data_IF_226438019257
#
_entry.id   IF_226438019257
#
_cell.length_a   1.000
_cell.length_b   1.000
_cell.length_c   1.000
_cell.angle_alpha   90.00
_cell.angle_beta   90.00
_cell.angle_gamma   90.00
#
_symmetry.space_group_name_H-M   'P 1'
#
loop_
_entity.id
_entity.type
_entity.pdbx_description
1 polymer ?
#
# COMPACT_ATOMS: atom_id res chain seq x y z
N UNK A 1 12.91 -7.88 8.12
CA UNK A 1 12.93 -6.45 8.70
C UNK A 1 12.29 -6.83 10.34
N UNK A 2 13.37 -7.14 11.60
CA UNK A 2 12.92 -6.63 12.99
C UNK A 2 12.34 -5.25 12.99
N UNK A 3 11.09 -5.53 14.20
CA UNK A 3 10.73 -4.00 14.43
C UNK A 3 11.35 -3.72 15.85
N UNK A 4 12.08 -2.49 15.48
CA UNK A 4 12.35 -2.00 17.11
C UNK A 4 11.40 -1.71 17.84
N UNK A 5 11.84 -2.14 19.24
CA UNK A 5 10.84 -1.61 20.48
C UNK A 5 11.20 -0.35 20.68
N UNK A 6 10.51 0.16 21.85
CA UNK A 6 10.63 1.96 22.09
C UNK A 6 12.08 2.27 22.80
N UNK A 7 12.03 1.49 23.69
CA UNK A 7 13.64 1.44 24.23
C UNK A 7 15.01 1.74 23.55
N UNK A 8 14.34 0.81 22.26
CA UNK A 8 16.01 0.27 21.40
C UNK A 8 15.49 2.09 19.97
N UNK A 9 14.47 1.99 20.02
CA UNK A 9 14.22 3.49 19.27
C UNK A 9 14.93 4.74 19.74
N UNK A 10 14.55 5.09 21.40
CA UNK A 10 14.83 6.13 22.30
C UNK A 10 16.74 5.94 22.46
N UNK A 11 17.05 4.65 22.26
CA UNK A 11 18.49 4.72 22.35
C UNK A 11 19.38 4.52 21.44
N UNK A 12 18.62 4.35 20.11
CA UNK A 12 19.28 4.23 18.82
C UNK A 12 20.45 5.47 18.15
N UNK A 13 22.04 5.61 18.37
CA UNK A 13 22.17 6.73 18.19
C UNK A 13 22.01 7.07 16.88
N UNK A 14 21.74 6.36 15.67
CA UNK A 14 21.26 7.00 14.56
C UNK A 14 20.40 7.82 14.56
N UNK A 15 19.05 7.39 14.98
CA UNK A 15 17.81 8.31 15.37
C UNK A 15 18.42 9.64 16.16
N UNK A 16 17.86 10.81 15.45
CA UNK A 16 18.23 12.15 15.89
C UNK A 16 16.81 12.98 16.85
N UNK A 17 15.65 12.20 16.29
CA UNK A 17 14.69 12.73 17.19
C UNK A 17 14.13 11.04 18.43
N UNK A 18 14.66 12.17 19.64
CA UNK A 18 14.48 11.16 20.51
C UNK A 18 13.37 11.43 21.53
N UNK A 19 12.55 11.52 20.55
CA UNK A 19 11.06 11.73 21.38
C UNK A 19 10.01 10.72 20.35
N UNK A 20 10.67 10.73 19.48
CA UNK A 20 9.62 9.78 18.53
C UNK A 20 9.37 8.55 18.89
N UNK A 21 8.45 7.59 19.21
CA UNK A 21 8.75 6.02 19.45
C UNK A 21 7.39 5.35 18.69
N UNK A 22 6.99 5.92 17.87
CA UNK A 22 6.60 5.31 16.87
C UNK A 22 7.14 4.83 15.41
N UNK A 23 6.27 3.59 14.43
CA UNK A 23 7.15 3.16 13.38
C UNK A 23 6.03 2.49 12.23
N UNK A 24 6.06 2.89 10.53
CA UNK A 24 8.30 2.88 10.56
C UNK A 24 8.92 4.14 10.68
N UNK A 25 10.20 4.06 10.54
CA UNK A 25 10.95 4.82 10.39
C UNK A 25 12.01 4.86 9.16
N UNK A 26 12.46 5.79 8.85
CA UNK A 26 13.31 5.71 7.74
C UNK A 26 14.83 6.94 7.73
N UNK A 27 15.48 5.78 7.65
CA UNK A 27 17.04 6.89 7.34
C UNK A 27 17.36 7.27 6.17
N UNK A 28 17.48 8.03 5.90
CA UNK A 28 17.88 8.59 4.49
C UNK A 28 19.43 9.50 4.52
N UNK A 29 20.02 8.45 3.79
CA UNK A 29 21.65 8.78 3.43
C UNK A 29 22.17 8.80 5.41
N UNK A 30 21.58 7.76 5.96
CA UNK A 30 21.88 7.76 7.34
C UNK A 30 21.66 8.75 8.25
N UNK A 31 21.79 10.02 8.08
CA UNK A 31 21.20 11.40 8.69
C UNK A 31 20.16 11.64 8.82
N UNK A 32 19.29 11.69 7.88
CA UNK A 32 18.04 12.49 7.91
C UNK A 32 16.79 11.38 8.23
N UNK A 33 16.69 11.58 9.67
CA UNK A 33 15.43 10.32 10.17
C UNK A 33 13.96 11.00 9.34
N UNK A 34 13.18 10.36 8.68
CA UNK A 34 11.79 10.36 8.25
C UNK A 34 11.15 9.70 9.13
N UNK A 35 9.73 10.56 9.60
CA UNK A 35 8.99 9.50 10.13
C UNK A 35 7.48 9.54 9.49
N UNK A 36 6.76 8.30 9.79
CA UNK A 36 5.68 8.59 9.80
C UNK A 36 5.61 7.69 7.96
N UNK A 37 4.96 6.54 7.80
CA UNK A 37 5.01 5.96 6.66
C UNK A 37 4.23 6.76 5.56
N UNK A 38 3.47 7.84 5.58
CA UNK A 38 3.27 8.55 4.19
C UNK A 38 3.87 9.75 4.08
N UNK A 39 5.01 9.99 4.93
CA UNK A 39 5.91 10.78 4.60
C UNK A 39 7.58 9.83 3.71
N UNK A 40 7.23 8.99 4.65
CA UNK A 40 8.28 8.15 4.32
C UNK A 40 8.42 7.80 2.60
N UNK A 41 7.09 7.30 2.33
CA UNK A 41 6.40 6.67 0.73
C UNK A 41 7.04 8.29 0.54
N UNK A 42 6.43 9.32 0.36
CA UNK A 42 6.52 10.50 -0.44
C UNK A 42 7.59 10.73 -0.28
N UNK A 43 9.03 10.81 0.37
CA UNK A 43 10.01 11.31 0.15
C UNK A 43 11.21 9.79 -0.64
N UNK A 44 10.69 9.06 -0.66
CA UNK A 44 11.44 7.92 -1.69
C UNK A 44 11.03 8.13 -2.53
N UNK A 45 9.49 8.82 -3.33
CA UNK A 45 9.58 9.07 -4.59
C UNK A 45 10.18 9.90 -5.53
N UNK A 46 10.07 11.09 -4.47
CA UNK A 46 11.19 12.33 -4.72
C UNK A 46 12.79 11.90 -4.97
N UNK A 47 12.96 11.48 -4.25
CA UNK A 47 14.43 10.55 -4.28
C UNK A 47 14.60 9.65 -5.57
N UNK A 48 13.71 8.91 -5.48
CA UNK A 48 13.70 7.80 -7.07
C UNK A 48 13.49 8.70 -8.17
N UNK A 49 13.23 9.65 -8.11
CA UNK A 49 12.97 10.63 -9.57
C UNK A 49 13.97 11.66 -9.88
N UNK A 50 14.89 11.97 -8.54
CA UNK A 50 15.48 12.79 -8.63
C UNK A 50 16.83 11.92 -9.33
N UNK A 51 16.89 10.89 -8.74
CA UNK A 51 17.74 9.56 -9.36
C UNK A 51 18.07 9.61 -11.17
N UNK A 52 16.75 9.57 -11.51
CA UNK A 52 16.18 9.18 -12.88
C UNK A 52 16.33 10.75 -13.70
N UNK A 53 16.24 11.60 -13.02
CA UNK A 53 16.15 12.75 -13.72
C UNK A 53 17.71 12.91 -13.86
N UNK A 54 18.49 12.73 -12.96
CA UNK A 54 20.12 12.68 -13.24
C UNK A 54 20.70 11.72 -14.10
N UNK A 55 20.29 10.62 -13.78
CA UNK A 55 20.94 9.61 -14.85
C UNK A 55 20.72 9.93 -16.67
N UNK A 56 19.06 10.44 -16.41
CA UNK A 56 18.65 11.12 -18.47
C UNK A 56 19.93 12.20 -18.45
N UNK A 57 20.20 13.23 -17.32
CA UNK A 57 21.13 14.10 -17.27
C UNK A 57 22.83 13.70 -17.87
N UNK A 58 23.12 13.06 -17.53
CA UNK A 58 24.33 12.33 -17.15
C UNK A 58 24.53 11.55 -18.74
N UNK A 59 23.55 10.79 -19.36
CA UNK A 59 23.58 9.59 -20.57
C UNK A 59 23.41 11.12 -21.60
N UNK A 60 22.68 12.23 -21.61
CA UNK A 60 22.64 13.30 -22.28
C UNK A 60 23.73 14.18 -22.77
N UNK A 61 24.75 13.79 -21.87
CA UNK A 61 25.99 14.58 -21.67
C UNK A 61 27.31 14.43 -22.26
N UNK A 62 26.67 12.83 -21.91
CA UNK A 62 28.06 11.86 -22.54
C UNK A 62 27.80 11.16 -24.39
N UNK A 63 26.66 11.90 -24.99
CA UNK A 63 26.67 12.00 -26.50
C UNK A 63 26.51 10.37 -26.58
N UNK A 64 26.11 9.89 -25.92
CA UNK A 64 25.03 8.77 -26.53
C UNK A 64 23.83 9.09 -27.37
N UNK A 65 23.98 9.62 -28.58
CA UNK A 65 22.67 9.08 -29.50
C UNK A 65 22.28 7.76 -29.36
N UNK A 66 21.24 7.50 -28.77
CA UNK A 66 19.93 6.56 -29.10
C UNK A 66 20.79 5.90 -30.35
N UNK A 67 21.37 4.84 -30.82
CA UNK A 67 21.91 4.12 -31.49
C UNK A 67 21.38 2.89 -30.98
N UNK A 68 20.17 2.35 -32.16
CA UNK A 68 18.96 1.76 -32.18
C UNK A 68 19.86 0.59 -32.54
N UNK A 69 20.33 -0.34 -31.29
CA UNK A 69 20.83 -2.07 -31.33
C UNK A 69 19.91 -2.31 -30.91
N UNK A 70 19.40 -3.28 -31.33
CA UNK A 70 18.53 -4.44 -31.20
C UNK A 70 18.92 -5.82 -29.63
N UNK A 71 18.50 -5.28 -28.59
CA UNK A 71 18.48 -7.04 -27.72
C UNK A 71 16.96 -6.79 -26.71
N UNK A 72 16.47 -7.75 -27.16
CA UNK A 72 15.15 -8.14 -26.37
C UNK A 72 14.93 -7.72 -25.40
N UNK A 73 14.26 -6.22 -25.07
CA UNK A 73 13.30 -6.18 -23.97
C UNK A 73 12.34 -5.23 -24.06
N UNK A 74 11.37 -6.10 -23.70
CA UNK A 74 9.80 -5.70 -23.91
C UNK A 74 9.27 -4.31 -23.72
N UNK A 75 8.52 -3.04 -24.73
CA UNK A 75 8.83 -2.42 -25.47
C UNK A 75 7.57 -1.42 -24.39
N UNK A 76 6.94 -2.08 -23.06
CA UNK A 76 6.09 -1.93 -22.32
C UNK A 76 6.71 -1.14 -20.98
N UNK A 77 7.52 -1.65 -20.33
CA UNK A 77 8.10 -1.10 -19.73
C UNK A 77 8.79 0.71 -18.91
N UNK A 78 9.22 0.71 -20.45
CA UNK A 78 9.69 2.58 -20.86
C UNK A 78 8.88 3.64 -20.64
N UNK A 79 7.36 3.51 -21.23
CA UNK A 79 6.63 4.17 -20.96
C UNK A 79 5.99 4.23 -19.59
N UNK A 80 5.90 3.45 -18.89
CA UNK A 80 5.47 3.11 -17.61
C UNK A 80 6.36 4.51 -16.29
N UNK A 81 7.47 5.01 -16.92
CA UNK A 81 8.59 5.70 -15.88
C UNK A 81 8.29 6.89 -16.81
N UNK A 82 7.30 7.61 -17.51
CA UNK A 82 7.28 8.75 -18.01
C UNK A 82 6.15 9.90 -16.53
N UNK A 83 5.08 9.04 -16.37
CA UNK A 83 4.53 10.41 -14.76
C UNK A 83 5.36 10.29 -13.79
N UNK A 84 6.32 10.96 -14.37
CA UNK A 84 7.06 10.67 -12.65
C UNK A 84 7.06 11.58 -11.25
N UNK A 85 7.71 10.38 -10.68
CA UNK A 85 8.05 10.79 -9.30
C UNK A 85 7.81 11.73 -8.27
N UNK A 86 6.17 12.55 -8.33
CA UNK A 86 6.27 13.72 -7.42
C UNK A 86 4.47 13.18 -7.44
N UNK A 87 4.04 12.70 -6.16
CA UNK A 87 2.80 12.52 -5.71
C UNK A 87 1.44 13.66 -6.89
N UNK A 88 0.75 12.57 -7.12
CA UNK A 88 0.04 13.64 -7.50
C UNK A 88 -1.03 14.01 -7.10
N UNK A 89 -1.39 15.23 -6.76
CA UNK A 89 -2.97 15.81 -5.41
C UNK A 89 -4.42 14.67 -5.71
N UNK A 90 -4.53 13.65 -7.17
CA UNK A 90 -5.14 12.47 -6.97
C UNK A 90 -4.91 11.66 -6.36
N UNK A 91 -3.74 11.05 -6.36
CA UNK A 91 -2.99 10.23 -5.52
C UNK A 91 -3.14 10.37 -3.70
N UNK A 92 -2.28 11.59 -3.68
CA UNK A 92 -2.53 11.98 -2.51
C UNK A 92 -3.77 11.69 -1.83
N UNK A 93 -5.04 12.40 -2.27
CA UNK A 93 -5.96 12.25 -1.50
C UNK A 93 -6.75 10.68 -1.54
N UNK A 94 -6.51 9.70 -2.12
CA UNK A 94 -7.05 8.80 -2.10
C UNK A 94 -5.87 7.69 -1.69
N UNK A 95 -4.67 7.86 -1.29
CA UNK A 95 -4.18 7.55 -0.30
C UNK A 95 -4.37 8.26 1.25
N UNK A 96 -4.81 9.06 1.39
CA UNK A 96 -5.30 9.85 2.73
C UNK A 96 -6.48 8.73 2.74
N UNK A 97 -7.12 9.21 1.96
CA UNK A 97 -8.93 8.05 1.60
C UNK A 97 -8.63 6.81 2.67
N UNK A 98 -7.54 6.12 2.30
CA UNK A 98 -7.61 4.31 2.45
C UNK A 98 -6.36 4.60 4.30
N UNK A 99 -5.77 5.75 4.26
CA UNK A 99 -5.25 5.53 5.97
C UNK A 99 -6.49 6.21 6.59
N UNK A 100 -7.47 6.59 6.25
CA UNK A 100 -8.75 6.98 7.52
C UNK A 100 -9.84 6.16 7.35
N UNK A 101 -10.11 5.70 6.26
CA UNK A 101 -11.15 4.82 6.17
C UNK A 101 -10.97 3.19 5.98
N UNK A 102 -10.02 3.18 4.84
CA UNK A 102 -9.64 1.48 5.04
C UNK A 102 -8.61 1.26 6.38
N UNK A 103 -7.86 1.75 6.37
CA UNK A 103 -7.04 1.13 7.88
C UNK A 103 -7.52 1.34 8.98
N UNK A 104 -8.61 1.89 9.84
CA UNK A 104 -9.19 1.65 10.88
C UNK A 104 -9.88 0.28 10.83
N UNK A 105 -10.84 0.04 10.32
CA UNK A 105 -11.23 -1.52 10.00
C UNK A 105 -10.35 -2.80 10.41
N UNK A 106 -9.20 -2.70 10.16
CA UNK A 106 -7.80 -4.04 9.80
C UNK A 106 -8.06 -4.54 11.50
N UNK A 107 -8.10 -4.06 12.56
CA UNK A 107 -8.21 -4.60 13.99
C UNK A 107 -9.33 -5.37 13.70
N UNK A 108 -10.49 -4.95 13.79
CA UNK A 108 -11.64 -5.45 13.55
C UNK A 108 -12.18 -6.93 12.72
N UNK A 109 -11.23 -6.54 11.68
CA UNK A 109 -11.45 -7.95 10.66
C UNK A 109 -10.55 -8.41 11.40
N UNK A 110 -9.48 -8.45 11.60
CA UNK A 110 -8.12 -9.80 11.98
C UNK A 110 -8.70 -10.18 13.49
N UNK A 111 -9.10 -9.45 14.08
CA UNK A 111 -9.35 -9.68 16.05
C UNK A 111 -11.12 -10.10 16.13
N UNK A 112 -11.89 -10.22 15.15
CA UNK A 112 -13.07 -10.64 14.74
C UNK A 112 -13.86 -11.62 15.83
N UNK A 113 -12.94 -12.87 15.66
CA UNK A 113 -13.13 -13.84 16.66
C UNK A 113 -11.76 -14.42 17.32
N UNK A 114 -12.09 -15.30 18.49
CA UNK A 114 -10.91 -15.60 19.58
C UNK A 114 -9.71 -16.40 18.27
N UNK A 115 -10.31 -17.19 17.19
CA UNK A 115 -9.44 -17.95 16.63
C UNK A 115 -8.75 -17.35 15.62
N UNK A 116 -8.83 -16.28 15.12
CA UNK A 116 -8.59 -15.06 14.16
C UNK A 116 -7.56 -14.49 15.14
N UNK A 117 -8.11 -14.12 16.01
CA UNK A 117 -6.97 -13.01 17.00
C UNK A 117 -5.89 -13.91 17.13
N UNK A 118 -6.13 -15.23 17.86
CA UNK A 118 -4.83 -16.23 18.05
C UNK A 118 -3.68 -16.15 17.00
N UNK A 119 -4.58 -16.61 15.73
CA UNK A 119 -3.29 -16.71 14.59
C UNK A 119 -2.75 -15.49 14.45
N UNK A 120 -3.03 -14.19 14.46
CA UNK A 120 -2.81 -12.86 14.16
C UNK A 120 -1.57 -12.95 14.91
N UNK A 121 -1.71 -13.14 16.37
CA UNK A 121 -0.47 -13.09 17.81
C UNK A 121 0.43 -14.18 17.42
N UNK A 122 -0.17 -15.44 17.08
CA UNK A 122 1.01 -16.45 16.72
C UNK A 122 1.62 -15.71 15.46
N UNK A 123 1.29 -15.14 14.34
CA UNK A 123 1.85 -14.55 13.25
C UNK A 123 2.93 -13.45 13.57
N UNK A 124 2.17 -12.84 14.63
CA UNK A 124 2.75 -11.25 15.15
C UNK A 124 4.48 -11.83 16.21
N UNK A 125 4.25 -12.61 17.10
CA UNK A 125 5.13 -13.57 17.69
C UNK A 125 6.16 -13.90 17.30
N UNK A 126 6.33 -14.73 16.21
CA UNK A 126 7.14 -15.70 15.10
C UNK A 126 7.37 -14.25 14.40
N UNK A 127 7.07 -12.86 13.85
CA UNK A 127 8.37 -12.03 13.39
C UNK A 127 8.52 -11.04 14.19
N UNK A 128 8.72 -11.24 15.70
CA UNK A 128 8.40 -10.08 16.68
C UNK A 128 10.07 -11.13 17.56
N UNK A 129 10.85 -9.36 17.77
CA UNK A 129 12.15 -9.59 18.01
C UNK A 129 11.65 -10.02 20.08
N UNK A 130 10.82 -10.66 20.39
CA UNK A 130 10.19 -11.04 21.95
C UNK A 130 11.55 -12.00 22.02
N UNK A 131 11.76 -12.15 23.47
CA UNK A 131 12.30 -12.91 23.94
C UNK A 131 11.56 -14.22 24.34
N UNK A 132 11.98 -15.59 24.56
CA UNK A 132 10.70 -16.51 24.70
C UNK A 132 9.43 -16.35 25.62
N UNK A 133 10.20 -16.26 26.65
CA UNK A 133 8.90 -15.68 28.00
C UNK A 133 7.86 -14.51 27.55
N UNK A 134 8.29 -13.72 26.80
CA UNK A 134 7.24 -12.32 26.33
C UNK A 134 6.62 -12.77 25.04
N UNK A 135 7.08 -13.83 23.98
CA UNK A 135 6.58 -14.19 23.07
C UNK A 135 5.51 -15.26 23.46
N UNK A 136 5.68 -16.05 24.63
CA UNK A 136 4.57 -16.87 25.39
C UNK A 136 3.51 -15.89 25.85
N UNK A 137 4.07 -14.95 26.10
CA UNK A 137 3.10 -13.84 27.13
C UNK A 137 2.09 -13.07 26.10
N UNK A 138 3.10 -12.59 25.22
CA UNK A 138 2.28 -11.96 24.40
C UNK A 138 1.57 -12.65 23.10
N UNK A 139 2.18 -14.11 23.02
CA UNK A 139 1.11 -15.04 21.98
C UNK A 139 -0.23 -15.51 23.07
N UNK A 140 -0.63 -15.02 24.14
CA UNK A 140 -1.48 -15.93 25.06
C UNK A 140 -2.23 -14.68 25.78
N UNK A 141 -1.50 -13.53 25.91
CA UNK A 141 -2.60 -12.76 26.69
C UNK A 141 -2.84 -11.48 25.87
N UNK A 142 -1.85 -11.34 24.21
CA UNK A 142 -2.31 -10.54 23.36
C UNK A 142 -3.81 -10.85 22.68
N UNK A 143 -3.95 -11.87 22.22
CA UNK A 143 -5.10 -12.48 21.59
C UNK A 143 -6.62 -11.79 22.47
N UNK A 144 -6.48 -11.69 23.52
CA UNK A 144 -7.80 -11.26 24.63
C UNK A 144 -7.56 -10.22 25.02
N UNK A 145 -6.63 -9.74 24.55
CA UNK A 145 -6.99 -7.80 25.21
C UNK A 145 -7.13 -7.45 23.76
N UNK A 146 -6.97 -7.46 22.48
CA UNK A 146 -6.98 -7.32 21.16
C UNK A 146 -8.23 -7.27 20.94
N UNK A 147 -9.24 -8.71 21.45
CA UNK A 147 -10.61 -9.14 21.31
C UNK A 147 -11.22 -7.85 21.90
N UNK A 148 -11.26 -7.88 23.56
CA UNK A 148 -11.18 -6.58 24.17
C UNK A 148 -11.72 -5.20 23.81
N UNK A 149 -10.71 -4.72 23.04
CA UNK A 149 -10.15 -3.61 22.41
C UNK A 149 -10.77 -3.48 21.25
N UNK A 150 -10.74 -4.53 20.62
CA UNK A 150 -11.85 -4.42 19.50
C UNK A 150 -13.24 -4.12 19.40
N UNK A 151 -13.87 -4.74 20.47
CA UNK A 151 -15.13 -4.99 20.90
C UNK A 151 -15.83 -3.67 21.21
N UNK A 152 -14.68 -3.27 21.99
CA UNK A 152 -14.95 -1.23 22.76
C UNK A 152 -14.90 -0.48 21.55
N UNK A 153 -13.83 -0.77 20.80
CA UNK A 153 -14.49 0.30 19.42
C UNK A 153 -15.33 -0.16 18.13
N UNK A 154 -15.71 -1.32 18.26
CA UNK A 154 -16.56 -1.53 17.11
C UNK A 154 -17.67 -0.46 17.05
N UNK A 155 -18.24 0.03 17.52
CA UNK A 155 -19.10 1.14 17.15
C UNK A 155 -18.60 2.63 17.06
N UNK A 156 -17.17 2.64 17.41
CA UNK A 156 -16.53 3.52 16.63
C UNK A 156 -15.96 3.67 15.37
N UNK A 157 -15.66 2.31 14.89
CA UNK A 157 -15.06 2.05 14.03
C UNK A 157 -15.99 1.73 12.63
N UNK A 158 -17.16 0.97 13.07
CA UNK A 158 -18.03 0.55 11.90
C UNK A 158 -19.48 1.29 12.20
N UNK A 159 -19.82 1.80 11.26
CA UNK A 159 -21.32 1.95 10.97
C UNK A 159 -22.26 0.47 10.62
N UNK A 160 -22.15 -0.47 10.15
CA UNK A 160 -22.31 -1.23 9.45
C UNK A 160 -22.50 -2.81 10.54
N UNK A 161 -22.22 -2.41 11.73
CA UNK A 161 -22.21 -3.55 13.00
C UNK A 161 -21.49 -4.98 12.02
N UNK A 162 -20.93 -5.78 10.96
CA UNK A 162 -20.25 -6.57 10.66
C UNK A 162 -18.89 -6.01 10.28
N UNK A 163 -17.69 -6.95 10.40
CA UNK A 163 -16.23 -6.29 10.08
C UNK A 163 -15.86 -6.34 8.60
N UNK A 164 -16.63 -7.87 8.31
CA UNK A 164 -16.21 -8.36 7.08
C UNK A 164 -17.26 -6.98 5.36
N UNK A 165 -18.90 -6.85 6.15
CA UNK A 165 -19.41 -5.74 5.53
C UNK A 165 -18.91 -4.67 5.23
N UNK A 166 -18.05 -4.21 6.53
CA UNK A 166 -17.70 -2.81 6.47
C UNK A 166 -16.15 -2.54 5.37
N UNK A 167 -15.91 -3.99 5.27
CA UNK A 167 -14.42 -3.82 4.83
C UNK A 167 -14.49 -4.54 3.32
N UNK A 168 -16.03 -4.61 2.58
CA UNK A 168 -16.22 -5.39 1.50
C UNK A 168 -17.11 -3.78 1.08
N UNK A 169 -17.83 -3.09 1.68
CA UNK A 169 -18.04 -1.65 1.37
C UNK A 169 -16.77 -0.48 1.01
N UNK A 170 -15.54 -0.78 1.91
CA UNK A 170 -14.76 -0.05 1.80
C UNK A 170 -14.09 -0.56 0.72
N UNK A 171 -14.01 -1.75 0.27
CA UNK A 171 -13.26 -2.18 -1.46
C UNK A 171 -14.04 -2.09 -2.94
N UNK A 172 -15.32 -2.02 -2.23
CA UNK A 172 -16.19 -1.62 -3.40
C UNK A 172 -16.20 0.10 -3.81
N UNK A 173 -16.35 1.00 -2.57
CA UNK A 173 -16.00 2.57 -2.40
C UNK A 173 -14.04 2.53 -3.25
N UNK A 174 -13.40 1.86 -2.87
CA UNK A 174 -11.87 1.57 -3.95
C UNK A 174 -12.04 1.61 -5.33
N UNK A 175 -12.53 0.25 -5.28
CA UNK A 175 -13.10 -0.01 -7.42
C UNK A 175 -14.14 1.48 -7.95
N UNK A 176 -15.07 2.30 -7.09
CA UNK A 176 -15.74 3.32 -7.33
C UNK A 176 -14.40 4.17 -7.84
N UNK A 177 -13.60 4.63 -6.89
CA UNK A 177 -12.43 5.75 -6.95
C UNK A 177 -11.69 5.29 -8.43
N UNK A 178 -11.40 3.97 -8.32
CA UNK A 178 -10.57 3.68 -9.24
C UNK A 178 -11.21 4.35 -10.75
N UNK A 179 -12.45 3.79 -11.31
CA UNK A 179 -13.28 4.12 -12.11
C UNK A 179 -13.65 5.28 -12.46
N UNK A 180 -14.03 6.24 -11.82
CA UNK A 180 -14.02 7.83 -11.35
C UNK A 180 -12.33 8.14 -11.76
N UNK A 181 -11.46 7.81 -11.47
CA UNK A 181 -10.18 8.56 -12.04
C UNK A 181 -9.76 8.02 -13.46
N UNK A 182 -9.94 6.79 -13.79
CA UNK A 182 -9.94 5.92 -15.16
C UNK A 182 -10.88 7.54 -16.19
N UNK A 183 -12.34 7.39 -15.54
CA UNK A 183 -13.24 8.04 -16.59
C UNK A 183 -12.47 9.75 -16.35
N UNK A 184 -12.04 10.48 -15.91
CA UNK A 184 -11.32 11.70 -15.53
C UNK A 184 -10.47 11.53 -16.75
N UNK A 185 -9.45 10.81 -16.15
CA UNK A 185 -8.01 10.68 -17.96
C UNK A 185 -8.83 10.41 -18.91
N UNK A 186 -9.76 9.75 -19.04
CA UNK A 186 -10.58 9.46 -20.28
C UNK A 186 -11.15 10.84 -20.96
N UNK A 187 -11.67 11.95 -19.90
CA UNK A 187 -12.01 12.99 -20.35
C UNK A 187 -10.95 13.57 -20.55
N UNK A 188 -9.82 14.11 -20.68
CA UNK A 188 -9.64 14.38 -20.69
C UNK A 188 -8.43 14.68 -21.53
N UNK A 189 -8.30 13.21 -22.55
CA UNK A 189 -7.38 12.70 -23.55
C UNK A 189 -8.52 12.67 -24.27
N UNK A 190 -9.93 12.54 -24.31
CA UNK A 190 -10.82 12.23 -25.48
C UNK A 190 -10.94 13.72 -25.93
N UNK A 191 -10.66 14.79 -25.32
CA UNK A 191 -10.40 16.47 -25.73
C UNK A 191 -9.05 16.30 -27.11
N UNK A 192 -7.95 15.56 -26.74
CA UNK A 192 -6.99 15.56 -27.80
C UNK A 192 -6.90 14.35 -28.31
N UNK A 193 -7.90 12.89 -28.36
CA UNK A 193 -7.76 12.28 -29.43
C UNK A 193 -9.51 11.90 -29.67
N UNK A 194 -9.48 12.59 -30.80
CA UNK A 194 -10.49 12.26 -31.89
C UNK A 194 -9.97 11.33 -32.59
N UNK A 195 -10.18 10.10 -32.64
CA UNK A 195 -9.71 9.16 -33.55
C UNK A 195 -8.99 7.95 -32.62
N UNK A 196 -9.65 6.98 -32.24
CA UNK A 196 -9.36 5.14 -32.50
C UNK A 196 -10.15 4.71 -31.57
N UNK A 197 -10.70 3.78 -32.05
CA UNK A 197 -12.17 2.72 -31.51
C UNK A 197 -11.50 1.54 -30.65
N UNK A 198 -12.63 1.28 -30.19
CA UNK A 198 -12.68 0.29 -29.30
C UNK A 198 -11.65 -0.70 -29.52
N UNK A 199 -11.02 -1.64 -28.75
CA UNK A 199 -10.75 -2.99 -28.62
C UNK A 199 -10.51 -2.97 -27.29
N UNK A 200 -12.25 -3.45 -26.97
CA UNK A 200 -12.44 -4.28 -25.58
C UNK A 200 -11.59 -5.74 -25.76
N UNK A 201 -10.59 -5.66 -24.92
CA UNK A 201 -9.83 -6.52 -23.78
C UNK A 201 -10.40 -5.96 -22.54
N UNK A 202 -10.96 -6.90 -21.53
CA UNK A 202 -11.22 -6.28 -20.31
C UNK A 202 -9.59 -6.02 -19.77
N UNK A 203 -9.45 -5.01 -19.76
CA UNK A 203 -8.06 -4.85 -19.62
C UNK A 203 -8.15 -3.87 -17.74
N UNK A 204 -7.94 -4.86 -17.29
CA UNK A 204 -7.80 -4.44 -15.52
C UNK A 204 -7.44 -3.38 -15.79
N UNK A 205 -7.85 -2.05 -15.28
CA UNK A 205 -7.63 -0.50 -14.99
C UNK A 205 -7.11 -0.45 -13.67
N UNK A 206 -5.66 -0.01 -13.33
CA UNK A 206 -5.29 0.38 -11.88
C UNK A 206 -5.89 1.41 -11.90
N UNK A 207 -5.64 2.11 -10.49
CA UNK A 207 -6.12 4.02 -10.03
C UNK A 207 -4.98 4.45 -11.26
N UNK A 208 -3.87 4.13 -11.56
CA UNK A 208 -2.96 4.72 -12.96
C UNK A 208 -3.20 4.57 -13.96
N UNK A 209 -4.43 3.81 -14.41
CA UNK A 209 -4.73 3.66 -15.45
C UNK A 209 -4.01 2.29 -15.97
N UNK A 210 -3.65 2.21 -16.71
CA UNK A 210 -2.62 0.92 -17.69
C UNK A 210 -1.64 0.63 -17.07
N UNK A 211 -1.41 0.96 -15.60
CA UNK A 211 -0.76 0.46 -14.91
C UNK A 211 -0.54 0.93 -13.57
N UNK A 212 -0.04 0.16 -12.49
CA UNK A 212 -0.38 0.72 -11.00
C UNK A 212 0.29 1.68 -10.91
N UNK A 213 -0.28 2.77 -9.64
CA UNK A 213 0.64 4.13 -9.10
C UNK A 213 0.73 3.92 -7.93
N UNK A 214 1.15 5.03 -7.06
CA UNK A 214 1.50 5.02 -5.63
C UNK A 214 0.23 4.66 -4.82
N UNK A 215 -0.98 5.10 -5.34
CA UNK A 215 -2.41 5.12 -4.14
C UNK A 215 -2.95 3.24 -4.79
N UNK A 216 -2.36 2.77 -5.58
CA UNK A 216 -2.60 1.03 -5.83
C UNK A 216 -1.66 0.24 -5.01
N UNK A 217 -0.58 0.92 -5.01
CA UNK A 217 1.18 0.34 -4.07
C UNK A 217 0.74 -0.03 -2.69
N UNK A 218 0.34 1.42 -2.50
CA UNK A 218 -0.03 1.74 -0.65
C UNK A 218 -0.89 0.62 -0.07
N UNK A 219 -2.56 1.03 -1.29
CA UNK A 219 -3.33 0.04 -1.40
C UNK A 219 -3.38 -1.41 -0.68
N UNK A 220 -2.64 -1.90 -1.89
CA UNK A 220 -2.30 -3.29 -1.79
C UNK A 220 -1.65 -3.69 -0.83
N UNK A 221 -0.45 -2.93 -0.37
CA UNK A 221 0.32 -2.97 0.63
C UNK A 221 -0.73 -3.22 1.73
N UNK A 222 -1.53 -2.24 2.42
CA UNK A 222 -2.24 -2.65 3.34
C UNK A 222 -2.92 -3.94 3.15
N UNK A 223 -3.81 -4.26 2.50
CA UNK A 223 -4.58 -5.24 2.34
C UNK A 223 -3.62 -6.58 2.01
N UNK A 224 -2.33 -6.49 1.86
CA UNK A 224 -1.31 -7.87 1.89
C UNK A 224 -1.26 -7.98 3.47
N UNK A 225 -1.02 -6.99 4.44
CA UNK A 225 -1.01 -7.21 5.75
C UNK A 225 -2.34 -7.82 6.50
N UNK A 226 -3.47 -8.05 5.60
CA UNK A 226 -4.34 -9.14 6.08
C UNK A 226 -4.44 -10.21 4.96
N UNK A 227 -3.44 -10.59 4.51
CA UNK A 227 -4.14 -11.90 3.51
C UNK A 227 -4.29 -12.92 4.00
N UNK A 228 -3.83 -13.20 5.43
CA UNK A 228 -4.31 -14.40 5.83
C UNK A 228 -5.59 -14.71 6.70
N UNK A 229 -6.15 -12.84 6.84
CA UNK A 229 -7.56 -12.82 7.99
C UNK A 229 -8.66 -12.94 7.01
N UNK A 230 -9.72 -14.13 7.67
CA UNK A 230 -10.74 -15.13 7.17
C UNK A 230 -11.30 -13.43 6.97
N UNK A 231 -11.27 -12.49 7.04
CA UNK A 231 -12.55 -11.41 6.53
C UNK A 231 -11.95 -11.29 5.09
N UNK A 232 -10.97 -10.48 5.18
CA UNK A 232 -10.34 -10.03 3.43
C UNK A 232 -10.96 -11.30 2.95
N UNK A 233 -10.46 -12.99 2.81
CA UNK A 233 -11.02 -13.91 2.53
C UNK A 233 -12.23 -14.00 2.02
N UNK A 234 -13.08 -13.72 2.76
CA UNK A 234 -14.68 -13.53 2.32
C UNK A 234 -15.05 -12.46 1.71
N UNK A 235 -14.15 -10.93 1.87
CA UNK A 235 -14.76 -10.17 0.89
C UNK A 235 -14.78 -10.26 -0.40
N UNK A 236 -13.26 -10.97 -0.74
CA UNK A 236 -12.83 -11.73 -1.81
C UNK A 236 -13.59 -13.05 -2.18
N UNK A 237 -14.65 -13.49 -1.56
CA UNK A 237 -15.57 -14.56 -2.71
C UNK A 237 -17.15 -13.50 -2.04
N UNK A 238 -17.54 -12.81 -1.99
CA UNK A 238 -18.63 -11.76 -1.50
C UNK A 238 -18.41 -10.78 -2.66
N UNK A 239 -17.65 -9.68 -2.49
CA UNK A 239 -17.13 -8.60 -3.57
C UNK A 239 -17.24 -8.90 -4.87
N UNK A 240 -17.35 -7.87 -5.63
CA UNK A 240 -17.74 -7.57 -7.20
C UNK A 240 -15.91 -7.87 -7.74
N UNK A 241 -16.20 -9.23 -8.46
CA UNK A 241 -15.43 -9.95 -9.02
C UNK A 241 -14.13 -9.07 -10.14
N UNK A 242 -14.51 -7.62 -9.94
CA UNK A 242 -13.51 -6.74 -10.21
C UNK A 242 -12.16 -6.19 -8.86
N UNK A 243 -13.09 -6.36 -7.80
CA UNK A 243 -11.75 -5.73 -6.81
C UNK A 243 -10.45 -7.26 -6.61
N UNK A 244 -11.36 -8.63 -6.60
CA UNK A 244 -10.38 -9.86 -6.57
C UNK A 244 -9.47 -9.82 -8.29
N UNK A 245 -10.07 -9.08 -9.27
CA UNK A 245 -9.39 -8.91 -10.44
C UNK A 245 -7.94 -8.24 -10.40
N UNK A 246 -8.36 -6.73 -9.66
CA UNK A 246 -7.63 -5.82 -9.54
C UNK A 246 -6.34 -6.26 -8.40
N UNK A 247 -6.53 -7.12 -7.37
CA UNK A 247 -6.08 -7.18 -6.52
C UNK A 247 -5.14 -8.60 -6.74
N UNK A 248 -5.48 -9.70 -7.80
CA UNK A 248 -4.88 -10.25 -8.11
C UNK A 248 -3.74 -9.78 -8.94
N UNK A 249 -4.19 -9.14 -9.87
CA UNK A 249 -2.99 -8.16 -10.85
C UNK A 249 -1.87 -7.52 -10.18
N UNK A 250 -2.79 -6.93 -9.43
CA UNK A 250 -1.71 -6.14 -8.47
C UNK A 250 -0.52 -7.11 -7.78
N UNK A 251 -1.15 -7.65 -7.47
CA UNK A 251 0.06 -9.10 -6.33
C UNK A 251 0.75 -9.60 -7.46
N UNK A 252 0.72 -9.61 -9.08
CA UNK A 252 1.87 -10.19 -10.08
C UNK A 252 2.66 -8.82 -10.50
N UNK A 253 2.10 -7.68 -10.97
CA UNK A 253 2.73 -6.92 -10.97
C UNK A 253 4.08 -6.04 -10.09
N UNK A 254 3.04 -6.33 -8.60
CA UNK A 254 4.21 -5.48 -8.09
C UNK A 254 5.11 -6.09 -6.66
N UNK A 255 4.55 -7.50 -6.99
CA UNK A 255 5.46 -8.47 -6.38
C UNK A 255 5.83 -10.08 -7.23
N UNK A 256 6.92 -9.62 -8.06
CA UNK A 256 7.48 -10.88 -8.55
C UNK A 256 7.50 -12.06 -8.10
#
# INVERSE_FOLDING_TARGET
VNPFGKKEILQDPRLSNKEYTKVPIALFHGEEQVNDSLEIVKRLCEKYHWKLSRQKEEKASLGEEASSSSSSSSPDLRRENERGGVLTPEEERDIKWVYENLVPLFPACMYQSFASSWRAFSYISSLSNFTPIERLLVRTAGPIVMRAVTRLNEKKRMKTGSPVQALSDACDEWMRRIREQNTKQHKTKKEEERKEEEVKKEIVLFHGGAAPDLADSVTLGFLRAMKESPSLREVRRVCDPSFNLWLTEMEKRVLP
#
